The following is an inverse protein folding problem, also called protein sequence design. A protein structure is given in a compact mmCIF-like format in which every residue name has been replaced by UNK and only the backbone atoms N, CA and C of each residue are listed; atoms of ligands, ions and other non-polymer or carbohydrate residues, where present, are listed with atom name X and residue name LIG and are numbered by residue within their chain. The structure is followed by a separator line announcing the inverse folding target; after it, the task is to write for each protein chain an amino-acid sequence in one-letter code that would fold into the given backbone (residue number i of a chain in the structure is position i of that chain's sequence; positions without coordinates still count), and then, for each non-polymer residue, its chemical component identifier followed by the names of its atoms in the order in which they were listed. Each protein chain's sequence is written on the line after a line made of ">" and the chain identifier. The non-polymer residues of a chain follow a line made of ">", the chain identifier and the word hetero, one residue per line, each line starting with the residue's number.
data_IF_915938077932
#
_entry.id   IF_915938077932
#
_cell.length_a   1.000
_cell.length_b   1.000
_cell.length_c   1.000
_cell.angle_alpha   90.00
_cell.angle_beta   90.00
_cell.angle_gamma   90.00
#
_symmetry.space_group_name_H-M   'P 1'
#
loop_
_entity.id
_entity.type
_entity.pdbx_description
1 polymer ?
#
# COMPACT_ATOMS: atom_id res chain seq x y z
N UNK A 1 -2.44 -4.63 -24.10
CA UNK A 1 -1.90 -3.52 -23.68
C UNK A 1 -2.19 -3.89 -21.87
N UNK A 2 -1.64 -4.28 -20.90
CA UNK A 2 -2.00 -4.36 -19.80
C UNK A 2 -1.16 -4.40 -18.72
N UNK A 3 -1.43 -4.81 -17.89
CA UNK A 3 -0.33 -5.09 -16.45
C UNK A 3 0.44 -6.76 -16.79
N UNK A 4 1.55 -6.70 -16.19
CA UNK A 4 2.11 -7.55 -16.92
C UNK A 4 1.95 -8.78 -15.28
N UNK A 5 1.59 -10.29 -15.86
CA UNK A 5 1.10 -11.02 -15.01
C UNK A 5 1.31 -11.20 -13.47
N UNK A 6 2.80 -10.90 -13.38
CA UNK A 6 3.53 -10.86 -12.00
C UNK A 6 3.25 -9.73 -11.00
N UNK A 7 2.50 -8.50 -11.76
CA UNK A 7 2.37 -7.59 -11.46
C UNK A 7 1.14 -7.67 -11.40
N UNK A 8 0.07 -7.67 -11.77
CA UNK A 8 -1.33 -8.13 -12.06
C UNK A 8 -1.63 -8.96 -10.17
N UNK A 9 -0.50 -10.14 -10.31
CA UNK A 9 -0.97 -10.92 -9.39
C UNK A 9 -0.13 -10.40 -7.73
N UNK A 10 0.74 -9.95 -8.08
CA UNK A 10 1.24 -9.04 -6.26
C UNK A 10 0.34 -8.05 -6.19
N UNK A 11 -0.07 -7.14 -6.92
CA UNK A 11 -1.31 -6.27 -6.62
C UNK A 11 -2.08 -6.60 -6.26
N UNK A 12 -2.46 -8.33 -6.65
CA UNK A 12 -4.10 -8.73 -6.30
C UNK A 12 -3.85 -9.25 -4.85
N UNK A 13 -2.22 -9.67 -4.65
CA UNK A 13 -2.13 -10.33 -3.06
C UNK A 13 -1.98 -9.22 -1.88
N UNK A 14 -1.51 -8.05 -2.62
CA UNK A 14 -0.71 -6.92 -1.91
C UNK A 14 -2.34 -6.34 -1.06
N UNK A 15 -3.36 -6.11 -2.04
CA UNK A 15 -4.46 -5.72 -2.04
C UNK A 15 -5.91 -5.79 -1.08
N UNK A 16 -5.36 -7.58 -1.21
CA UNK A 16 -6.03 -8.34 -0.37
C UNK A 16 -5.77 -8.81 1.36
N UNK A 17 -4.02 -8.74 1.32
CA UNK A 17 -3.30 -8.31 2.69
C UNK A 17 -3.87 -7.24 3.49
N UNK A 18 -4.00 -6.62 2.77
CA UNK A 18 -4.47 -5.20 3.38
C UNK A 18 -6.41 -5.36 4.02
N UNK A 19 -7.11 -5.37 2.70
CA UNK A 19 -8.30 -5.62 3.30
C UNK A 19 -9.00 -6.99 3.90
N UNK A 20 -7.15 -7.71 4.65
CA UNK A 20 -7.68 -8.94 5.30
C UNK A 20 -6.99 -8.77 6.95
N UNK A 21 -6.73 -7.81 7.27
CA UNK A 21 -5.81 -7.36 7.89
C UNK A 21 -5.50 -5.59 8.64
N UNK A 22 -6.48 -4.95 7.55
CA UNK A 22 -7.01 -3.48 8.30
C UNK A 22 -8.14 -4.07 8.74
N UNK A 23 -8.19 -3.34 10.01
CA UNK A 23 -9.31 -3.44 11.23
C UNK A 23 -9.51 -1.78 11.64
N UNK A 24 -9.19 -0.46 10.63
CA UNK A 24 -9.63 0.75 10.63
C UNK A 24 -8.88 1.72 11.39
N UNK A 25 -9.11 2.66 11.59
CA UNK A 25 -8.31 3.97 12.05
C UNK A 25 -8.90 4.05 13.31
N UNK A 26 -8.55 4.45 14.42
CA UNK A 26 -9.34 4.93 15.59
C UNK A 26 -9.73 5.87 15.88
N UNK A 27 -10.89 6.31 16.58
CA UNK A 27 -11.82 7.42 15.99
C UNK A 27 -11.35 8.72 16.38
N UNK A 28 -9.84 9.29 16.06
CA UNK A 28 -9.59 10.79 16.52
C UNK A 28 -8.69 11.23 15.18
N UNK A 29 -8.65 12.41 15.50
CA UNK A 29 -7.91 12.62 14.38
C UNK A 29 -6.59 12.62 13.68
N UNK A 30 -5.92 12.15 14.64
CA UNK A 30 -4.32 11.68 14.49
C UNK A 30 -4.33 10.00 15.14
N UNK A 31 -6.24 9.28 14.81
CA UNK A 31 -6.24 8.09 15.59
C UNK A 31 -4.96 7.09 14.78
N UNK A 32 -4.79 5.98 15.24
CA UNK A 32 -3.51 5.09 15.10
C UNK A 32 -3.67 3.85 14.19
N UNK A 33 -3.42 3.96 12.78
CA UNK A 33 -3.92 3.16 12.35
C UNK A 33 -4.01 1.48 13.04
N UNK A 34 -5.39 0.32 12.94
CA UNK A 34 -5.22 -0.47 13.53
C UNK A 34 -4.70 -1.51 12.49
N UNK A 35 -4.32 -2.78 13.07
CA UNK A 35 -3.65 -3.71 12.03
C UNK A 35 -4.12 -5.17 12.72
N UNK A 36 -4.21 -6.36 12.24
CA UNK A 36 -4.49 -7.57 12.97
C UNK A 36 -3.12 -7.82 13.92
N UNK A 37 -2.84 -8.38 15.08
CA UNK A 37 -1.54 -8.72 15.61
C UNK A 37 -0.95 -9.36 14.70
N UNK A 38 0.26 -9.50 14.86
CA UNK A 38 1.02 -10.09 13.94
C UNK A 38 1.50 -9.57 12.39
N UNK A 39 0.54 -9.00 11.96
CA UNK A 39 0.62 -8.53 10.88
C UNK A 39 1.51 -7.38 10.49
N UNK A 40 2.64 -7.92 9.20
CA UNK A 40 4.33 -7.13 9.28
C UNK A 40 3.63 -6.26 8.17
N UNK A 41 3.51 -5.07 8.91
CA UNK A 41 3.14 -4.07 8.02
C UNK A 41 4.04 -3.32 7.24
N UNK A 42 5.25 -3.73 7.90
CA UNK A 42 6.52 -2.99 7.13
C UNK A 42 6.82 -3.99 5.93
N UNK A 43 6.51 -5.22 5.75
CA UNK A 43 6.55 -6.11 4.52
C UNK A 43 5.60 -5.48 3.43
N UNK A 44 4.45 -5.15 3.83
CA UNK A 44 3.08 -4.65 3.08
C UNK A 44 3.73 -3.25 2.58
N UNK A 45 4.20 -2.53 3.16
CA UNK A 45 4.53 -1.23 2.73
C UNK A 45 5.53 -1.25 2.03
N UNK A 46 6.73 -2.05 2.18
CA UNK A 46 8.09 -2.26 1.25
C UNK A 46 7.31 -2.71 -0.13
N UNK A 47 6.42 -3.41 -0.34
CA UNK A 47 5.94 -4.51 -1.24
C UNK A 47 4.75 -3.42 -2.36
N UNK A 48 4.27 -2.29 -1.34
CA UNK A 48 3.15 -1.10 -2.23
C UNK A 48 4.60 -0.29 -2.48
N UNK A 49 5.91 -0.39 -2.19
CA UNK A 49 6.27 0.56 -3.03
C UNK A 49 7.31 -0.05 -3.97
N UNK A 50 7.56 -1.38 -4.16
CA UNK A 50 7.77 -2.06 -5.21
C UNK A 50 6.50 -2.13 -6.45
N UNK A 51 5.32 -2.03 -6.10
CA UNK A 51 4.09 -2.33 -6.74
C UNK A 51 4.07 -0.51 -7.47
N UNK A 52 4.27 -0.07 -6.66
CA UNK A 52 4.18 1.73 -7.40
C UNK A 52 5.46 1.74 -8.41
N UNK A 53 5.90 1.59 -8.00
CA UNK A 53 7.84 1.58 -9.48
C UNK A 53 7.27 0.64 -10.43
N UNK A 54 7.00 -0.43 -10.34
CA UNK A 54 6.41 -1.47 -11.12
C UNK A 54 5.31 -0.59 -12.18
N UNK A 55 4.40 -0.11 -11.56
CA UNK A 55 2.97 0.31 -12.26
C UNK A 55 3.50 1.64 -13.45
N UNK A 56 4.25 2.64 -12.35
CA UNK A 56 4.64 3.48 -13.31
C UNK A 56 5.58 2.96 -14.25
N UNK A 57 6.20 1.89 -14.81
CA UNK A 57 6.99 1.76 -15.32
C UNK A 57 6.66 0.71 -16.29
N UNK A 58 5.83 0.33 -16.50
CA UNK A 58 4.43 -0.57 -17.27
C UNK A 58 3.19 0.46 -17.55
N UNK A 59 3.08 1.32 -16.88
CA UNK A 59 2.01 2.49 -17.57
C UNK A 59 2.74 3.79 -17.46
N UNK A 60 3.62 4.01 -18.09
CA UNK A 60 4.15 5.33 -18.51
C UNK A 60 3.49 6.68 -18.93
N UNK A 61 2.99 6.07 -19.73
CA UNK A 61 1.22 7.40 -20.27
C UNK A 61 0.28 7.25 -18.81
N UNK A 62 -0.08 6.93 -17.94
CA UNK A 62 -0.98 7.15 -16.91
C UNK A 62 -0.35 7.64 -15.59
N UNK A 63 -1.51 8.57 -15.41
CA UNK A 63 -0.98 9.66 -14.09
C UNK A 63 -1.53 8.33 -13.24
N UNK A 64 -0.95 7.89 -12.56
CA UNK A 64 -1.08 7.11 -10.87
C UNK A 64 -1.38 7.48 -9.83
N UNK A 65 -2.19 7.80 -9.23
CA UNK A 65 -2.44 8.92 -7.99
C UNK A 65 -2.48 7.50 -6.73
N UNK A 66 -1.59 7.11 -5.45
CA UNK A 66 -0.95 6.20 -4.58
C UNK A 66 -1.98 6.62 -3.33
N UNK A 67 -3.13 6.79 -3.65
CA UNK A 67 -4.18 6.72 -2.22
C UNK A 67 -3.74 5.93 -0.61
N UNK A 68 -3.10 4.69 -0.94
CA UNK A 68 -2.45 3.94 0.01
C UNK A 68 -1.58 4.23 0.98
N UNK A 69 -0.59 5.23 0.24
CA UNK A 69 -0.03 6.44 1.33
C UNK A 69 -0.79 7.36 2.21
N UNK A 70 -1.82 7.48 2.22
CA UNK A 70 -2.50 8.23 3.20
C UNK A 70 -2.59 7.23 4.29
N UNK A 71 -2.97 5.66 4.01
CA UNK A 71 -3.10 5.08 5.17
C UNK A 71 -1.79 4.23 5.64
N UNK A 72 -0.74 5.33 5.47
CA UNK A 72 0.76 4.71 6.36
C UNK A 72 1.45 5.75 6.73
N UNK A 73 0.75 7.11 7.11
CA UNK A 73 1.69 8.35 7.09
C UNK A 73 3.21 8.52 8.09
N UNK A 74 3.16 7.86 8.56
CA UNK A 74 4.18 7.67 9.32
C UNK A 74 5.15 6.85 9.06
N UNK A 75 4.97 6.03 7.62
CA UNK A 75 6.64 5.62 6.72
C UNK A 75 6.75 6.79 5.57
N UNK A 76 6.05 7.60 5.49
CA UNK A 76 6.49 8.77 4.65
C UNK A 76 6.54 9.76 4.93
N UNK A 77 6.09 10.80 5.78
CA UNK A 77 6.58 11.37 7.13
C UNK A 77 7.97 11.49 7.02
N UNK A 78 8.96 12.09 6.29
CA UNK A 78 10.10 11.76 7.35
C UNK A 78 10.56 12.58 8.15
N UNK A 79 9.82 13.27 9.24
CA UNK A 79 9.53 13.99 10.51
C UNK A 79 10.15 13.47 11.27
N UNK A 80 11.76 13.30 12.06
CA UNK A 80 12.34 13.19 13.08
C UNK A 80 12.34 12.23 14.05
#
# INVERSE_FOLDING_TARGET
>A
MGLSEELGDRLYRWSRLWRENFLGREDRPDGKLRWRPGFNIREWIDEGLWIEKALISELPEYDIDFLWRHWVPGYFSGDN
#
